data_IF_500264257267
#
_entry.id   IF_500264257267
#
_cell.length_a   1.000
_cell.length_b   1.000
_cell.length_c   1.000
_cell.angle_alpha   90.00
_cell.angle_beta   90.00
_cell.angle_gamma   90.00
#
_symmetry.space_group_name_H-M   'P 1'
#
loop_
_entity.id
_entity.type
_entity.pdbx_description
1 polymer ?
#
# COMPACT_ATOMS: atom_id res chain seq x y z
N UNK A 1 -14.67 -60.11 10.29
CA UNK A 1 -14.07 -60.10 8.73
C UNK A 1 -13.92 -59.05 8.32
N UNK A 2 -12.71 -57.99 8.45
CA UNK A 2 -12.45 -57.02 8.12
C UNK A 2 -11.58 -56.54 7.11
N UNK A 3 -11.57 -57.62 6.04
CA UNK A 3 -10.36 -57.06 5.28
C UNK A 3 -10.83 -57.97 3.74
N UNK A 4 -12.26 -58.19 3.49
CA UNK A 4 -12.60 -58.90 2.37
C UNK A 4 -12.32 -57.88 0.91
N UNK A 5 -12.12 -56.77 0.80
CA UNK A 5 -11.63 -56.13 -0.49
C UNK A 5 -10.06 -56.17 -0.62
N UNK A 6 -9.25 -56.41 0.08
CA UNK A 6 -7.96 -56.69 0.30
C UNK A 6 -7.74 -58.10 -0.32
N UNK A 7 -8.04 -59.14 0.53
CA UNK A 7 -8.33 -60.61 0.16
C UNK A 7 -8.90 -61.09 -1.36
N UNK A 8 -9.91 -60.05 -1.64
CA UNK A 8 -10.29 -60.35 -2.98
C UNK A 8 -9.23 -59.98 -4.26
N UNK A 9 -8.84 -58.68 -3.57
CA UNK A 9 -8.03 -58.15 -4.80
C UNK A 9 -6.88 -58.95 -4.91
N UNK A 10 -6.01 -59.58 -3.58
CA UNK A 10 -4.85 -60.55 -3.90
C UNK A 10 -5.58 -61.93 -4.62
N UNK A 11 -7.01 -62.17 -4.03
CA UNK A 11 -7.54 -63.73 -4.89
C UNK A 11 -7.46 -63.15 -6.58
N UNK A 12 -7.53 -62.21 -6.96
CA UNK A 12 -8.07 -61.70 -8.07
C UNK A 12 -6.39 -61.77 -8.85
N UNK A 13 -5.27 -62.12 -8.41
CA UNK A 13 -4.06 -61.87 -8.61
C UNK A 13 -3.54 -60.73 -8.87
N UNK A 14 -4.11 -59.33 -7.64
CA UNK A 14 -3.72 -58.02 -7.79
C UNK A 14 -2.68 -57.32 -7.11
N UNK A 15 -1.81 -56.93 -7.35
CA UNK A 15 -0.66 -56.36 -6.22
C UNK A 15 -1.20 -55.45 -4.86
N UNK A 16 -1.07 -55.94 -4.13
CA UNK A 16 -1.29 -55.09 -2.65
C UNK A 16 -1.42 -53.43 -2.73
N UNK A 17 -0.19 -53.33 -3.76
CA UNK A 17 0.08 -51.74 -3.64
C UNK A 17 -0.49 -51.27 -4.48
N UNK A 18 -0.81 -51.62 -5.51
CA UNK A 18 -1.54 -50.85 -7.01
C UNK A 18 -2.91 -50.28 -6.36
N UNK A 19 -3.05 -48.96 -7.28
CA UNK A 19 -4.54 -48.69 -6.91
C UNK A 19 -5.62 -49.31 -7.41
N UNK A 20 -6.59 -49.47 -7.32
CA UNK A 20 -7.55 -49.94 -7.82
C UNK A 20 -8.25 -48.98 -9.07
N UNK A 21 -8.57 -49.14 -10.43
CA UNK A 21 -8.74 -48.08 -11.63
C UNK A 21 -10.51 -47.85 -11.48
N UNK A 22 -11.29 -49.01 -10.80
CA UNK A 22 -12.59 -48.67 -10.70
C UNK A 22 -13.23 -48.97 -9.69
N UNK A 23 -14.07 -48.20 -9.24
CA UNK A 23 -14.92 -48.32 -7.98
C UNK A 23 -15.26 -49.99 -8.18
N UNK A 24 -14.94 -50.82 -6.31
CA UNK A 24 -15.82 -52.14 -6.48
C UNK A 24 -17.07 -51.69 -5.45
N UNK A 25 -18.47 -52.12 -6.27
CA UNK A 25 -19.47 -52.06 -4.83
C UNK A 25 -19.77 -53.40 -4.76
N UNK A 26 -20.34 -53.76 -3.73
CA UNK A 26 -20.30 -55.45 -3.61
C UNK A 26 -21.95 -54.79 -2.49
N UNK A 27 -22.60 -55.83 -1.90
CA UNK A 27 -23.56 -55.53 -1.51
C UNK A 27 -22.77 -55.71 0.22
N UNK A 28 -21.67 -55.85 0.11
CA UNK A 28 -21.23 -56.24 1.90
C UNK A 28 -19.88 -55.19 1.92
N UNK A 29 -19.65 -54.43 0.69
CA UNK A 29 -18.23 -53.42 1.25
C UNK A 29 -18.56 -52.49 -0.26
N UNK A 30 -17.96 -51.58 0.28
CA UNK A 30 -17.66 -50.09 -1.39
C UNK A 30 -15.81 -49.88 -1.09
N UNK A 31 -15.70 -50.20 -2.20
CA UNK A 31 -14.01 -49.30 -2.43
C UNK A 31 -14.38 -48.44 -3.49
N UNK A 32 -13.80 -46.91 -3.03
CA UNK A 32 -13.35 -45.78 -3.73
C UNK A 32 -12.75 -45.99 -4.71
N UNK A 33 -12.69 -45.40 -6.20
CA UNK A 33 -11.87 -45.02 -7.12
C UNK A 33 -10.76 -44.64 -6.77
N UNK A 34 -10.83 -43.76 -5.59
CA UNK A 34 -10.22 -42.55 -5.14
C UNK A 34 -9.81 -42.22 -3.77
N UNK A 35 -8.75 -42.17 -3.47
CA UNK A 35 -8.58 -41.21 -1.71
C UNK A 35 -9.28 -40.29 -1.82
N UNK A 36 -9.67 -39.78 -3.09
CA UNK A 36 -10.33 -38.41 -3.22
C UNK A 36 -11.68 -37.87 -3.27
N UNK A 37 -12.52 -38.75 -3.56
CA UNK A 37 -13.65 -39.44 -4.59
C UNK A 37 -14.33 -39.07 -3.23
N UNK A 38 -15.64 -38.47 -3.89
CA UNK A 38 -16.91 -37.61 -2.91
C UNK A 38 -17.72 -39.02 -2.17
N UNK A 39 -17.35 -39.13 -1.16
CA UNK A 39 -17.99 -40.53 -0.32
C UNK A 39 -19.54 -40.08 -0.45
N UNK A 40 -20.30 -41.34 -0.82
CA UNK A 40 -21.53 -40.83 -1.02
C UNK A 40 -22.80 -40.94 0.16
N UNK A 41 -23.47 -39.86 -0.33
CA UNK A 41 -24.36 -39.16 1.55
C UNK A 41 -24.87 -40.56 2.19
N UNK A 42 -25.04 -41.82 1.52
CA UNK A 42 -25.65 -42.67 2.16
C UNK A 42 -24.79 -43.47 3.59
N UNK A 43 -23.97 -43.14 2.99
CA UNK A 43 -22.47 -43.41 4.25
C UNK A 43 -22.40 -42.93 5.48
N UNK A 44 -22.75 -41.59 5.57
CA UNK A 44 -22.55 -40.74 6.37
C UNK A 44 -23.44 -40.79 7.74
N UNK A 45 -24.98 -41.56 6.84
CA UNK A 45 -25.96 -42.39 8.33
C UNK A 45 -25.95 -43.45 8.40
N UNK A 46 -25.03 -44.09 9.06
CA UNK A 46 -24.66 -45.19 9.75
C UNK A 46 -26.51 -46.14 10.60
N UNK A 47 -27.31 -46.41 9.86
CA UNK A 47 -28.61 -46.63 10.05
C UNK A 47 -27.93 -48.09 10.74
N UNK A 48 -28.79 -48.65 11.61
CA UNK A 48 -28.28 -49.63 12.12
C UNK A 48 -28.73 -51.18 11.40
N UNK A 49 -29.18 -51.44 10.00
CA UNK A 49 -29.93 -52.31 9.13
C UNK A 49 -28.47 -51.90 8.14
N UNK A 50 -27.65 -51.12 7.71
CA UNK A 50 -27.11 -51.19 6.58
C UNK A 50 -25.64 -50.85 6.92
N UNK A 51 -24.45 -51.74 7.71
CA UNK A 51 -23.47 -51.43 8.21
C UNK A 51 -22.63 -52.04 6.68
N UNK A 52 -22.08 -51.00 5.69
CA UNK A 52 -21.60 -51.48 4.73
C UNK A 52 -20.00 -50.86 4.95
N UNK A 53 -18.89 -51.96 4.95
CA UNK A 53 -17.59 -51.08 5.00
C UNK A 53 -17.20 -50.84 3.73
N UNK A 54 -16.57 -49.17 4.10
CA UNK A 54 -15.90 -48.39 3.29
C UNK A 54 -14.12 -48.90 3.40
N UNK A 55 -13.68 -48.89 1.87
CA UNK A 55 -12.26 -49.05 1.78
C UNK A 55 -11.83 -47.84 0.65
N UNK A 56 -10.42 -47.64 0.55
CA UNK A 56 -9.66 -46.57 0.28
C UNK A 56 -9.47 -47.53 -1.46
N UNK A 57 -8.83 -46.66 -2.01
CA UNK A 57 -8.26 -47.56 -3.56
C UNK A 57 -7.26 -48.46 -3.23
N UNK A 58 -6.69 -48.35 -2.18
CA UNK A 58 -5.66 -49.51 -1.59
C UNK A 58 -6.34 -50.94 -0.94
N UNK A 59 -7.73 -50.52 -1.03
CA UNK A 59 -8.30 -52.03 0.46
C UNK A 59 -8.33 -51.70 1.61
N UNK A 60 -8.05 -50.88 1.67
CA UNK A 60 -7.71 -50.38 3.67
C UNK A 60 -8.83 -49.60 4.36
N UNK A 61 -9.68 -50.10 5.42
CA UNK A 61 -10.85 -49.75 5.79
C UNK A 61 -10.51 -48.40 5.79
N UNK A 62 -11.69 -47.69 6.09
CA UNK A 62 -12.07 -46.02 6.01
C UNK A 62 -13.01 -45.95 6.98
N UNK A 63 -13.14 -45.26 8.29
CA UNK A 63 -14.45 -44.88 8.74
C UNK A 63 -14.48 -43.29 8.70
N UNK A 64 -15.23 -42.69 8.20
CA UNK A 64 -15.31 -41.33 7.94
C UNK A 64 -15.77 -40.66 8.92
N UNK A 65 -16.31 -41.26 10.03
CA UNK A 65 -16.97 -40.27 11.15
C UNK A 65 -15.65 -40.19 11.98
N UNK A 66 -14.45 -41.14 11.82
CA UNK A 66 -13.08 -41.22 13.16
C UNK A 66 -12.57 -40.30 12.16
N UNK A 67 -12.32 -39.76 10.52
CA UNK A 67 -11.73 -38.68 10.34
C UNK A 67 -12.36 -38.00 10.26
N UNK A 68 -13.73 -37.30 10.39
CA UNK A 68 -14.25 -36.15 10.97
C UNK A 68 -14.22 -36.16 12.05
N UNK A 69 -14.23 -36.99 13.21
CA UNK A 69 -13.88 -36.59 14.84
C UNK A 69 -12.43 -36.04 14.93
N UNK A 70 -11.44 -36.73 14.03
CA UNK A 70 -10.29 -36.24 13.66
C UNK A 70 -10.07 -34.89 13.21
N UNK A 71 -10.72 -34.63 12.60
CA UNK A 71 -10.79 -33.04 11.71
C UNK A 71 -11.09 -32.60 13.05
N UNK A 72 -12.19 -32.42 13.79
CA UNK A 72 -12.69 -31.58 14.28
C UNK A 72 -11.66 -31.43 15.80
N UNK A 73 -11.30 -32.84 16.53
CA UNK A 73 -10.26 -32.58 17.12
C UNK A 73 -8.96 -31.32 16.97
N UNK A 74 -8.50 -31.56 15.89
CA UNK A 74 -7.52 -30.89 15.27
C UNK A 74 -7.61 -29.10 15.34
N UNK A 75 -9.00 -29.33 14.33
CA UNK A 75 -9.15 -27.86 15.10
C UNK A 75 -9.83 -27.32 16.08
N UNK A 76 -10.10 -28.15 17.05
CA UNK A 76 -9.86 -27.68 18.69
C UNK A 76 -9.13 -27.55 18.95
N UNK A 77 -7.63 -28.40 18.38
CA UNK A 77 -6.31 -28.09 19.16
C UNK A 77 -5.86 -26.62 18.62
N UNK A 78 -6.00 -26.45 17.10
CA UNK A 78 -5.62 -25.52 16.29
C UNK A 78 -6.13 -23.94 16.71
N UNK A 79 -7.33 -23.85 17.41
CA UNK A 79 -8.45 -23.46 18.11
C UNK A 79 -7.35 -22.82 19.60
N UNK A 80 -6.90 -23.60 20.69
CA UNK A 80 -6.74 -23.41 22.13
C UNK A 80 -4.70 -23.21 21.52
N UNK A 81 -4.37 -23.30 20.29
CA UNK A 81 -2.81 -22.76 20.11
C UNK A 81 -3.02 -21.33 19.76
N UNK A 82 -4.33 -21.13 18.78
CA UNK A 82 -4.71 -19.70 18.48
C UNK A 82 -4.99 -18.84 19.94
N UNK A 83 -5.76 -19.41 20.72
CA UNK A 83 -6.25 -18.12 21.67
C UNK A 83 -4.99 -18.61 23.06
N UNK A 84 -4.35 -19.29 23.01
CA UNK A 84 -2.62 -19.28 23.26
C UNK A 84 -1.59 -18.15 22.98
N UNK A 85 -1.68 -17.94 21.94
CA UNK A 85 -1.09 -17.13 20.62
C UNK A 85 0.50 -17.59 20.46
N UNK A 86 0.55 -19.54 20.21
CA UNK A 86 1.21 -19.62 19.61
C UNK A 86 1.23 -19.83 18.11
N UNK A 87 0.03 -19.64 17.84
CA UNK A 87 -0.39 -19.61 15.94
C UNK A 87 -1.30 -18.50 15.63
N UNK A 88 -0.74 -17.49 14.86
CA UNK A 88 -2.27 -16.63 14.26
C UNK A 88 -3.06 -17.00 13.69
N UNK A 89 -4.21 -17.31 14.19
CA UNK A 89 -5.42 -17.65 13.04
C UNK A 89 -5.25 -17.19 11.78
N UNK A 90 -5.12 -17.43 11.08
CA UNK A 90 -5.16 -17.12 9.27
C UNK A 90 -6.73 -17.03 9.48
N UNK A 91 -7.75 -16.07 9.98
CA UNK A 91 -8.82 -16.00 9.48
C UNK A 91 -9.30 -15.74 7.93
N UNK A 92 -9.75 -17.12 7.94
CA UNK A 92 -10.18 -16.98 6.07
C UNK A 92 -10.96 -15.80 6.51
N UNK A 93 -11.26 -14.57 5.67
CA UNK A 93 -12.32 -13.66 5.37
C UNK A 93 -13.87 -13.60 5.69
N UNK A 94 -14.25 -14.98 5.59
CA UNK A 94 -15.44 -15.62 6.00
C UNK A 94 -16.28 -15.84 7.42
N UNK A 95 -14.55 -15.79 8.20
CA UNK A 95 -15.29 -16.80 9.47
C UNK A 95 -15.67 -15.62 10.13
N UNK A 96 -15.83 -14.21 10.59
CA UNK A 96 -16.17 -13.77 11.93
C UNK A 96 -17.44 -13.04 11.99
N UNK A 97 -18.01 -13.00 10.46
CA UNK A 97 -19.48 -11.82 10.14
C UNK A 97 -20.28 -12.98 9.20
N UNK A 98 -21.56 -13.18 9.91
CA UNK A 98 -23.06 -13.38 8.80
C UNK A 98 -23.18 -12.41 7.89
N UNK A 99 -22.58 -12.87 6.26
CA UNK A 99 -22.93 -12.51 4.96
C UNK A 99 -22.04 -12.83 3.84
N UNK A 100 -22.87 -12.93 2.96
CA UNK A 100 -22.30 -13.31 1.85
C UNK A 100 -20.90 -13.01 1.05
N UNK A 101 -19.17 -13.19 0.99
CA UNK A 101 -18.18 -12.90 1.24
C UNK A 101 -18.31 -11.15 -0.25
N UNK A 102 -19.34 -11.49 -1.12
CA UNK A 102 -19.33 -10.54 -2.56
C UNK A 102 -20.25 -9.34 -1.54
N UNK A 103 -20.81 -9.18 -1.34
CA UNK A 103 -21.51 -7.99 -0.39
C UNK A 103 -20.40 -7.27 0.25
N UNK A 104 -19.70 -8.00 1.20
CA UNK A 104 -18.73 -6.94 1.84
C UNK A 104 -17.71 -6.77 0.88
N UNK A 105 -17.31 -6.92 -0.14
CA UNK A 105 -15.84 -6.40 -0.71
C UNK A 105 -16.69 -5.30 -1.29
N UNK A 106 -17.95 -5.28 -2.09
CA UNK A 106 -18.63 -3.84 -2.19
C UNK A 106 -18.75 -3.13 -1.43
N UNK A 107 -19.16 -3.39 -0.20
CA UNK A 107 -19.17 -2.61 0.71
C UNK A 107 -17.86 -1.59 1.46
N UNK A 108 -16.44 -2.83 1.23
CA UNK A 108 -15.20 -1.93 1.50
C UNK A 108 -14.89 -1.68 0.52
N UNK A 109 -14.99 -1.54 -0.81
CA UNK A 109 -14.86 -0.44 -2.11
C UNK A 109 -15.76 0.64 -1.60
N UNK A 110 -16.79 0.90 -1.73
CA UNK A 110 -17.85 1.85 -0.83
C UNK A 110 -17.25 2.90 0.21
N UNK A 111 -16.84 2.13 1.22
CA UNK A 111 -16.05 2.47 2.57
C UNK A 111 -14.93 2.98 1.88
N UNK A 112 -13.69 2.39 0.97
CA UNK A 112 -12.58 2.76 0.49
C UNK A 112 -12.87 3.81 -0.42
N UNK A 113 -13.87 3.86 -1.24
CA UNK A 113 -14.15 5.33 -2.10
C UNK A 113 -14.31 6.20 -1.37
N UNK A 114 -15.48 6.30 -0.67
CA UNK A 114 -15.59 7.30 0.45
C UNK A 114 -14.72 8.16 1.45
N UNK A 115 -14.00 7.00 1.80
CA UNK A 115 -12.58 7.42 2.34
C UNK A 115 -11.94 8.11 1.58
N UNK A 116 -11.37 7.86 0.23
CA UNK A 116 -10.18 8.34 -0.65
C UNK A 116 -11.43 10.02 -0.82
N UNK A 117 -12.47 10.25 -1.42
CA UNK A 117 -13.07 11.23 -1.48
C UNK A 117 -12.85 12.00 -0.06
N UNK A 118 -13.19 11.90 0.74
CA UNK A 118 -13.08 12.93 2.65
C UNK A 118 -11.44 13.13 2.36
N UNK A 119 -10.58 12.38 2.43
CA UNK A 119 -9.21 12.71 2.46
C UNK A 119 -8.42 13.52 0.97
N UNK A 120 -9.00 13.29 -0.27
CA UNK A 120 -8.99 14.43 -1.19
C UNK A 120 -10.16 15.87 -0.68
N UNK A 121 -11.23 16.39 -0.65
CA UNK A 121 -11.19 16.99 -0.02
C UNK A 121 -11.04 18.11 1.50
N UNK A 122 -10.53 17.25 2.44
CA UNK A 122 -9.30 17.39 3.07
C UNK A 122 -8.39 18.22 2.95
N UNK A 123 -7.74 17.36 2.29
CA UNK A 123 -6.10 17.94 1.72
C UNK A 123 -6.52 19.27 1.09
N UNK A 124 -7.36 19.05 0.05
CA UNK A 124 -7.70 20.54 -0.68
C UNK A 124 -8.60 21.72 -0.08
N UNK A 125 -8.75 21.60 1.35
CA UNK A 125 -9.54 22.53 2.25
C UNK A 125 -8.10 23.03 3.15
N UNK A 126 -7.66 22.29 3.68
CA UNK A 126 -6.24 22.71 4.09
C UNK A 126 -5.43 23.30 3.33
N UNK A 127 -5.10 22.85 2.16
CA UNK A 127 -4.49 23.65 0.78
C UNK A 127 -4.99 25.25 0.69
N UNK A 128 -6.14 25.31 0.03
CA UNK A 128 -6.96 26.43 0.17
C UNK A 128 -6.71 27.19 1.77
N UNK A 129 -6.94 26.72 2.85
CA UNK A 129 -6.79 27.03 3.69
C UNK A 129 -5.70 28.39 3.92
N UNK A 130 -4.20 27.25 3.75
CA UNK A 130 -2.70 27.82 4.34
C UNK A 130 -2.33 28.51 2.73
N UNK A 131 -3.27 28.42 1.88
CA UNK A 131 -2.35 29.10 0.64
C UNK A 131 -2.05 30.59 0.47
N UNK A 132 -3.20 31.32 1.09
CA UNK A 132 -2.93 32.74 0.77
C UNK A 132 -1.36 32.94 1.94
N UNK A 133 -1.52 32.60 2.87
CA UNK A 133 -0.16 32.88 3.54
C UNK A 133 1.13 32.15 3.39
N UNK A 134 1.04 31.11 2.62
CA UNK A 134 2.18 31.02 2.00
C UNK A 134 2.52 31.80 0.80
N UNK A 135 1.72 32.58 0.42
CA UNK A 135 1.85 33.67 -1.08
C UNK A 135 1.75 34.73 -0.13
N UNK A 136 1.68 35.33 1.15
CA UNK A 136 2.43 36.58 1.92
C UNK A 136 3.97 35.93 2.18
N UNK A 137 4.14 34.91 2.51
CA UNK A 137 5.49 34.09 3.18
C UNK A 137 6.30 34.20 1.88
N UNK A 138 6.32 33.76 0.68
CA UNK A 138 6.87 33.65 -0.04
C UNK A 138 7.31 35.28 -1.13
N UNK A 139 6.17 35.98 -0.85
CA UNK A 139 6.61 37.49 -1.22
C UNK A 139 7.58 37.97 0.09
N UNK A 140 7.66 37.98 1.43
CA UNK A 140 8.30 38.42 1.97
C UNK A 140 9.65 37.92 2.27
N UNK A 141 9.93 36.75 2.04
CA UNK A 141 11.05 36.48 1.74
C UNK A 141 12.02 36.75 0.76
N UNK A 142 10.93 37.26 -0.83
CA UNK A 142 11.87 37.46 -1.91
C UNK A 142 12.17 39.01 -2.23
N UNK A 143 10.51 39.85 -1.63
CA UNK A 143 10.66 40.99 -1.54
C UNK A 143 11.24 41.72 -0.42
N UNK A 144 12.38 43.07 -0.01
CA UNK A 144 12.68 43.77 0.79
C UNK A 144 11.83 44.13 1.50
N UNK A 145 11.13 44.45 2.57
CA UNK A 145 9.87 45.14 2.97
C UNK A 145 10.70 46.04 4.35
N UNK A 146 10.77 47.12 4.31
CA UNK A 146 11.16 48.14 5.62
C UNK A 146 10.57 47.16 6.64
N UNK A 147 11.54 47.43 7.68
CA UNK A 147 11.89 46.76 8.89
C UNK A 147 10.63 46.98 9.91
N UNK A 148 9.94 47.96 9.76
CA UNK A 148 9.55 48.92 10.63
C UNK A 148 7.66 48.22 10.58
N UNK A 149 8.00 47.27 9.63
CA UNK A 149 5.88 47.55 9.65
C UNK A 149 6.02 45.83 10.18
N UNK A 150 5.04 46.22 10.92
CA UNK A 150 3.84 44.77 11.39
C UNK A 150 3.31 43.84 10.43
N UNK A 151 3.78 42.45 10.46
CA UNK A 151 2.41 41.23 9.32
C UNK A 151 1.42 41.69 9.22
N UNK A 152 0.36 42.47 10.19
CA UNK A 152 -0.81 43.26 9.82
C UNK A 152 -0.73 44.06 9.03
N UNK A 153 0.18 44.59 9.22
CA UNK A 153 0.45 45.56 7.86
C UNK A 153 0.93 45.34 6.44
N UNK A 154 1.75 44.60 6.17
CA UNK A 154 2.29 44.02 5.40
C UNK A 154 1.24 43.42 4.47
N UNK A 155 0.57 42.49 5.66
CA UNK A 155 -0.75 41.74 4.68
C UNK A 155 -2.08 42.54 4.22
N UNK A 156 -2.02 43.98 4.98
CA UNK A 156 -3.08 44.62 4.37
C UNK A 156 -2.81 45.45 3.05
N UNK A 157 -1.17 45.34 3.28
CA UNK A 157 -0.66 46.51 2.08
C UNK A 157 -0.74 45.78 0.89
N UNK A 158 -0.16 44.19 0.57
CA UNK A 158 -0.53 43.58 -0.04
C UNK A 158 -1.73 43.23 -0.51
N UNK A 159 -2.97 43.02 -0.14
CA UNK A 159 -4.09 43.28 0.04
C UNK A 159 -4.18 44.12 -0.22
N UNK A 160 -4.52 45.39 -0.09
CA UNK A 160 -4.61 46.48 -0.85
C UNK A 160 -3.80 46.65 -2.75
N UNK A 161 -2.61 46.11 -2.58
CA UNK A 161 -1.88 46.33 -4.06
C UNK A 161 -2.49 45.19 -4.72
N UNK A 162 -2.70 43.98 -4.58
CA UNK A 162 -3.65 42.50 -5.16
C UNK A 162 -4.75 42.01 -5.39
N UNK A 163 -5.46 42.93 -3.93
CA UNK A 163 -6.85 42.57 -4.21
C UNK A 163 -6.92 40.88 -3.42
N UNK A 164 -8.40 40.61 -4.55
CA UNK A 164 -8.49 39.11 -4.38
C UNK A 164 -7.68 38.21 -4.83
N UNK A 165 -6.79 38.63 -5.77
CA UNK A 165 -5.68 37.78 -6.93
C UNK A 165 -4.78 37.50 -6.22
N UNK A 166 -4.44 37.79 -4.57
CA UNK A 166 -3.62 36.99 -3.76
C UNK A 166 -4.22 35.63 -3.67
N UNK A 167 -6.07 35.36 -3.28
CA UNK A 167 -6.10 33.98 -2.78
C UNK A 167 -5.95 33.37 -4.10
N UNK A 168 -5.98 33.64 -5.02
CA UNK A 168 -5.81 32.28 -6.04
C UNK A 168 -5.11 32.37 -7.05
N UNK A 169 -4.04 33.53 -6.76
CA UNK A 169 -2.90 33.43 -7.79
C UNK A 169 -2.05 32.50 -7.70
N UNK A 170 -1.40 31.72 -8.52
CA UNK A 170 -0.83 30.36 -8.72
C UNK A 170 -1.70 28.86 -8.08
N UNK A 171 -2.78 29.33 -7.19
CA UNK A 171 -3.77 27.95 -7.15
C UNK A 171 -3.87 26.93 -7.64
N UNK A 172 -4.51 27.73 -9.24
CA UNK A 172 -4.79 27.04 -10.00
C UNK A 172 -3.90 25.78 -10.82
N UNK A 173 -2.78 26.28 -11.14
CA UNK A 173 -1.45 25.35 -11.96
C UNK A 173 -1.13 24.11 -10.82
N UNK A 174 -1.26 24.94 -9.50
CA UNK A 174 -0.40 23.76 -8.29
C UNK A 174 -1.55 22.64 -8.12
N UNK A 175 -2.53 23.39 -8.00
CA UNK A 175 -3.82 22.49 -7.69
C UNK A 175 -3.41 21.07 -8.64
N UNK A 176 -3.69 21.52 -9.86
CA UNK A 176 -3.58 20.91 -11.08
C UNK A 176 -2.42 19.79 -11.23
N UNK A 177 -1.27 20.38 -11.09
CA UNK A 177 -0.12 19.79 -11.21
C UNK A 177 0.05 18.32 -10.06
N UNK A 178 -0.37 19.27 -8.47
CA UNK A 178 -0.30 17.75 -7.22
C UNK A 178 -1.40 17.02 -7.53
N UNK A 179 -2.76 17.20 -8.08
CA UNK A 179 -3.43 16.09 -8.32
C UNK A 179 -3.45 14.92 -9.30
N UNK A 180 -3.03 15.34 -10.68
CA UNK A 180 -2.43 15.31 -11.61
C UNK A 180 -1.12 14.03 -11.26
N UNK A 181 -0.10 14.79 -10.30
CA UNK A 181 0.86 13.89 -9.69
C UNK A 181 0.23 12.84 -9.01
N UNK A 182 -0.96 13.03 -8.28
CA UNK A 182 -1.18 11.67 -7.23
C UNK A 182 -1.91 11.22 -8.03
N UNK A 183 -2.66 11.46 -8.57
CA UNK A 183 -3.94 10.52 -9.68
C UNK A 183 -3.05 9.33 -10.18
N UNK A 184 -2.24 10.01 -11.12
CA UNK A 184 -0.98 8.78 -11.72
C UNK A 184 -0.08 8.11 -10.97
N UNK A 185 0.03 8.66 -9.90
CA UNK A 185 1.12 7.78 -9.39
C UNK A 185 0.30 6.50 -8.05
N UNK A 186 -0.74 7.17 -7.89
CA UNK A 186 -2.11 6.45 -6.80
C UNK A 186 -2.08 4.83 -8.04
N UNK A 187 -2.70 5.69 -8.99
CA UNK A 187 -2.97 4.85 -10.38
C UNK A 187 -1.94 3.51 -11.00
N UNK A 188 -0.64 4.02 -10.80
CA UNK A 188 0.25 3.06 -10.99
C UNK A 188 0.31 2.38 -9.97
N UNK A 189 0.39 2.81 -8.64
CA UNK A 189 0.45 1.52 -7.56
C UNK A 189 -0.89 0.92 -7.24
N UNK A 190 -1.92 1.23 -7.31
CA UNK A 190 -2.69 0.52 -7.16
C UNK A 190 -3.25 -0.54 -8.30
N UNK A 191 -2.97 -0.07 -9.33
CA UNK A 191 -3.36 -1.45 -10.23
C UNK A 191 -2.17 -2.38 -10.60
N UNK A 192 -1.28 -1.85 -9.82
CA UNK A 192 0.05 -2.56 -10.23
C UNK A 192 0.46 -3.07 -11.80
N UNK A 193 -0.15 -2.51 -12.72
CA UNK A 193 -0.44 -2.63 -14.22
C UNK A 193 1.30 -3.71 -14.51
N UNK A 194 2.20 -3.79 -13.96
CA UNK A 194 3.69 -4.27 -14.46
C UNK A 194 3.30 -5.53 -13.85
N UNK A 195 3.26 -5.41 -12.45
CA UNK A 195 3.04 -6.56 -11.53
C UNK A 195 1.91 -7.98 -12.42
N UNK A 196 0.88 -7.09 -12.89
CA UNK A 196 0.01 -7.98 -14.01
C UNK A 196 0.71 -8.46 -15.15
N UNK A 197 1.12 -7.40 -15.58
CA UNK A 197 2.03 -7.65 -16.94
C UNK A 197 3.22 -8.88 -17.00
N UNK A 198 4.00 -8.88 -15.56
CA UNK A 198 4.82 -9.95 -15.00
C UNK A 198 4.33 -11.11 -14.88
N UNK A 199 3.15 -11.38 -14.75
CA UNK A 199 2.45 -12.30 -13.99
C UNK A 199 1.92 -13.07 -15.53
N UNK A 200 0.99 -12.51 -16.37
CA UNK A 200 0.56 -12.85 -17.64
C UNK A 200 1.60 -13.14 -18.44
N UNK A 201 2.79 -12.73 -18.80
CA UNK A 201 3.99 -12.73 -19.42
C UNK A 201 4.70 -14.00 -18.85
N UNK A 202 4.41 -14.84 -17.30
CA UNK A 202 5.36 -16.02 -16.80
C UNK A 202 6.48 -15.43 -16.42
N UNK A 203 6.97 -13.86 -16.31
CA UNK A 203 8.53 -14.06 -16.21
C UNK A 203 9.23 -14.66 -14.93
N UNK A 204 10.24 -15.03 -15.89
CA UNK A 204 11.70 -15.74 -14.73
C UNK A 204 11.48 -15.13 -13.24
N UNK A 205 12.02 -16.40 -12.77
CA UNK A 205 12.54 -16.30 -10.90
C UNK A 205 13.60 -14.70 -11.06
N UNK A 206 14.28 -14.90 -11.92
CA UNK A 206 15.40 -14.30 -11.66
C UNK A 206 14.52 -12.77 -12.01
N UNK A 207 14.01 -12.43 -13.34
CA UNK A 207 13.82 -11.09 -13.39
C UNK A 207 12.37 -10.51 -12.41
N UNK A 208 11.76 -11.58 -11.49
CA UNK A 208 11.20 -11.33 -10.68
C UNK A 208 11.66 -10.46 -9.75
N UNK A 209 12.81 -10.88 -9.03
CA UNK A 209 13.52 -10.49 -8.01
C UNK A 209 14.73 -9.39 -8.70
N UNK A 210 15.04 -9.11 -9.75
CA UNK A 210 15.43 -7.85 -10.32
C UNK A 210 14.21 -7.10 -10.32
N UNK A 211 13.19 -7.12 -10.58
CA UNK A 211 11.79 -6.13 -10.68
C UNK A 211 11.91 -5.67 -8.82
N UNK A 212 11.54 -7.03 -7.94
CA UNK A 212 11.38 -6.37 -7.05
C UNK A 212 12.46 -5.21 -5.98
N UNK A 213 13.96 -5.48 -6.46
CA UNK A 213 14.87 -4.39 -6.65
C UNK A 213 15.05 -3.16 -6.87
N UNK A 214 14.60 -3.40 -8.39
CA UNK A 214 14.28 -2.44 -8.82
C UNK A 214 13.05 -1.47 -8.83
N UNK A 215 11.85 -2.24 -8.25
CA UNK A 215 10.85 -1.54 -8.19
C UNK A 215 10.78 -0.53 -7.17
N UNK A 216 12.01 0.12 -6.20
CA UNK A 216 11.88 1.34 -5.18
C UNK A 216 12.16 2.44 -6.24
N UNK A 217 13.21 2.22 -7.39
CA UNK A 217 14.21 2.78 -8.16
C UNK A 217 13.05 3.33 -8.93
N UNK A 218 12.33 2.41 -9.81
CA UNK A 218 11.06 3.04 -10.54
C UNK A 218 10.48 3.74 -10.45
N UNK A 219 9.51 3.45 -9.07
CA UNK A 219 8.93 4.39 -8.20
C UNK A 219 9.73 5.80 -8.04
N UNK A 220 10.73 5.81 -7.63
CA UNK A 220 11.67 6.95 -7.39
C UNK A 220 11.70 7.99 -8.62
N UNK A 221 11.94 6.92 -9.71
CA UNK A 221 12.35 7.78 -10.73
C UNK A 221 10.74 8.40 -11.80
N UNK A 222 10.03 7.32 -11.97
CA UNK A 222 8.58 7.65 -11.80
C UNK A 222 8.17 9.15 -11.31
N UNK A 223 8.39 8.76 -9.90
CA UNK A 223 7.92 10.48 -9.34
C UNK A 223 8.61 12.07 -9.74
N UNK A 224 10.37 11.35 -9.64
CA UNK A 224 10.72 12.50 -10.20
C UNK A 224 10.39 12.78 -11.86
N UNK A 225 10.62 11.83 -12.54
CA UNK A 225 9.49 11.95 -13.68
C UNK A 225 8.56 12.66 -14.37
N UNK A 226 7.46 13.17 -13.17
CA UNK A 226 6.24 13.41 -13.05
C UNK A 226 6.44 14.98 -12.75
N UNK A 227 7.31 15.12 -11.54
CA UNK A 227 7.65 16.20 -10.93
C UNK A 227 8.48 17.37 -12.07
N UNK A 228 8.88 16.60 -12.68
CA UNK A 228 9.62 17.42 -14.10
C UNK A 228 8.91 17.30 -14.96
N UNK A 229 7.81 17.06 -15.58
CA UNK A 229 7.18 16.80 -16.24
C UNK A 229 5.72 17.81 -15.53
N UNK A 230 5.64 17.99 -14.69
CA UNK A 230 5.10 18.84 -13.95
C UNK A 230 5.56 20.22 -13.57
N UNK A 231 7.10 20.56 -13.89
CA UNK A 231 7.30 21.76 -13.77
C UNK A 231 7.00 22.81 -14.10
N UNK A 232 6.93 23.14 -15.28
CA UNK A 232 6.08 24.37 -15.78
C UNK A 232 4.92 24.82 -15.80
N UNK A 233 4.10 24.20 -14.89
CA UNK A 233 2.60 24.46 -13.86
C UNK A 233 3.62 24.80 -12.77
N UNK A 234 4.07 24.56 -11.70
CA UNK A 234 5.22 24.51 -10.04
C UNK A 234 5.56 25.63 -10.73
N UNK A 235 6.67 26.11 -11.80
CA UNK A 235 7.42 27.69 -12.00
C UNK A 235 6.06 28.25 -11.90
N UNK A 236 5.01 28.40 -12.93
CA UNK A 236 3.97 29.47 -13.28
C UNK A 236 3.44 29.76 -12.26
N UNK A 237 2.91 28.74 -10.99
CA UNK A 237 2.05 29.14 -10.10
C UNK A 237 3.12 29.63 -8.93
N UNK A 238 4.52 29.51 -8.83
CA UNK A 238 5.29 29.86 -7.94
C UNK A 238 5.51 32.10 -8.79
N UNK A 239 5.84 31.87 -9.79
CA UNK A 239 5.20 33.35 -10.36
C UNK A 239 4.75 34.60 -10.31
N UNK A 240 3.44 33.64 -10.02
CA UNK A 240 2.20 34.52 -9.64
C UNK A 240 1.95 34.33 -8.60
N UNK A 241 2.13 33.94 -7.39
CA UNK A 241 2.60 33.74 -6.15
C UNK A 241 3.67 34.98 -5.67
N UNK A 242 4.35 35.20 -6.52
CA UNK A 242 5.15 36.32 -6.41
C UNK A 242 4.56 37.60 -7.19
N UNK A 243 3.67 37.52 -7.80
CA UNK A 243 3.16 38.81 -8.41
C UNK A 243 3.88 39.17 -9.57
N UNK A 244 4.72 38.34 -9.66
CA UNK A 244 5.68 38.73 -11.33
C UNK A 244 5.06 38.53 -12.49
N UNK A 245 4.28 37.34 -12.32
CA UNK A 245 2.96 37.40 -13.29
C UNK A 245 1.77 37.52 -12.90
N UNK A 246 0.58 38.19 -13.96
CA UNK A 246 -0.36 38.47 -13.66
C UNK A 246 -1.63 36.93 -12.65
N UNK A 247 -2.21 37.31 -12.04
CA UNK A 247 -3.44 36.21 -11.42
C UNK A 247 -4.02 35.27 -12.50
N UNK A 248 -4.24 36.04 -13.84
CA UNK A 248 -4.99 35.46 -14.81
C UNK A 248 -3.73 35.31 -15.87
N UNK A 249 -3.46 34.98 -17.05
CA UNK A 249 -4.51 33.30 -17.24
C UNK A 249 -3.91 32.35 -16.03
N UNK A 250 -4.67 31.59 -15.64
CA UNK A 250 -5.05 30.31 -14.74
C UNK A 250 -3.89 29.24 -14.92
N UNK A 251 -3.59 28.72 -16.02
CA UNK A 251 -2.72 27.76 -16.72
C UNK A 251 -1.64 28.30 -17.24
N UNK A 252 -0.49 27.63 -17.42
CA UNK A 252 0.48 28.31 -18.57
C UNK A 252 0.29 27.87 -19.80
N UNK A 253 0.61 28.44 -20.74
CA UNK A 253 0.66 28.20 -21.94
C UNK A 253 1.02 26.99 -22.37
N UNK A 254 0.27 26.55 -23.50
CA UNK A 254 0.96 25.03 -23.78
C UNK A 254 2.26 25.51 -24.37
N UNK A 255 2.89 26.42 -24.92
CA UNK A 255 4.47 26.79 -25.49
C UNK A 255 5.45 26.25 -24.17
N UNK A 256 4.86 26.27 -22.99
CA UNK A 256 5.44 26.40 -21.91
C UNK A 256 5.90 24.83 -21.55
N UNK A 257 5.14 23.51 -22.25
CA UNK A 257 5.61 22.51 -22.06
C UNK A 257 6.34 22.23 -22.83
N UNK A 258 7.08 22.73 -23.78
CA UNK A 258 7.49 22.26 -24.75
C UNK A 258 9.25 22.50 -24.52
N UNK A 259 10.18 21.02 -24.22
CA UNK A 259 11.48 21.52 -23.25
C UNK A 259 12.48 22.50 -24.31
N UNK A 260 12.29 22.67 -25.55
CA UNK A 260 13.09 23.56 -26.47
C UNK A 260 12.20 24.69 -26.70
N UNK A 261 11.07 25.64 -26.29
CA UNK A 261 10.62 26.70 -26.59
C UNK A 261 11.31 27.53 -25.64
N UNK A 262 11.80 28.86 -26.73
CA UNK A 262 11.95 29.80 -25.39
C UNK A 262 11.04 30.23 -24.41
N UNK A 263 9.73 29.89 -24.62
CA UNK A 263 8.55 30.52 -23.26
C UNK A 263 9.24 29.28 -22.16
N UNK A 264 10.06 28.04 -22.38
CA UNK A 264 9.74 26.99 -21.32
C UNK A 264 10.77 27.12 -20.36
N UNK A 265 10.47 26.40 -19.22
CA UNK A 265 11.37 26.62 -18.15
C UNK A 265 12.03 25.69 -18.08
N UNK A 266 12.14 24.80 -18.72
CA UNK A 266 12.57 23.29 -18.99
C UNK A 266 13.89 22.97 -19.98
N UNK A 267 14.46 24.92 -20.12
CA UNK A 267 15.43 24.98 -20.76
C UNK A 267 16.20 24.50 -19.77
N UNK A 268 17.91 24.08 -20.17
CA UNK A 268 18.74 23.29 -19.58
C UNK A 268 19.55 24.31 -19.45
N UNK A 269 19.93 25.01 -20.03
CA UNK A 269 20.61 26.50 -20.06
C UNK A 269 20.24 27.22 -19.95
N UNK A 270 20.55 28.17 -18.17
CA UNK A 270 20.24 29.47 -17.37
C UNK A 270 20.93 30.30 -19.09
N UNK A 271 20.21 31.57 -18.83
CA UNK A 271 20.66 32.44 -19.15
C UNK A 271 21.89 33.09 -19.49
N UNK A 272 22.95 32.78 -18.61
CA UNK A 272 24.01 33.01 -18.39
C UNK A 272 25.10 32.21 -18.74
N UNK A 273 25.44 31.16 -19.50
CA UNK A 273 26.23 30.44 -19.80
C UNK A 273 25.94 29.43 -20.66
N UNK A 274 26.69 29.90 -21.95
CA UNK A 274 27.16 29.23 -23.08
C UNK A 274 27.87 28.20 -23.40
N UNK A 275 27.35 26.91 -22.65
CA UNK A 275 27.63 26.10 -23.08
C UNK A 275 28.27 25.19 -23.69
N UNK A 276 28.33 25.79 -24.89
CA UNK A 276 29.58 25.71 -26.07
C UNK A 276 30.90 25.74 -25.65
N UNK A 277 31.36 26.47 -24.86
CA UNK A 277 32.82 27.06 -24.54
C UNK A 277 33.63 26.29 -23.60
N UNK A 278 33.23 25.40 -22.44
CA UNK A 278 34.22 24.77 -22.02
C UNK A 278 32.92 23.57 -21.11
N UNK A 279 33.70 21.93 -20.69
CA UNK A 279 32.74 21.35 -20.22
C UNK A 279 32.41 21.88 -18.62
N UNK A 280 33.35 22.68 -17.91
CA UNK A 280 33.06 22.96 -16.47
C UNK A 280 32.14 24.01 -16.92
N UNK A 281 31.85 24.95 -17.61
CA UNK A 281 30.61 25.67 -17.87
C UNK A 281 29.52 25.15 -18.01
N UNK A 282 29.37 24.27 -18.75
CA UNK A 282 28.30 22.82 -19.29
C UNK A 282 27.86 22.50 -17.88
N UNK A 283 28.41 21.53 -17.29
CA UNK A 283 28.60 21.39 -15.66
C UNK A 283 28.17 22.50 -14.48
N UNK A 284 28.03 23.48 -15.12
CA UNK A 284 27.96 24.97 -14.17
C UNK A 284 26.17 24.94 -14.32
N UNK A 285 26.27 25.17 -15.99
CA UNK A 285 25.07 25.95 -16.05
C UNK A 285 23.77 24.39 -15.85
N UNK A 286 24.50 22.87 -15.89
CA UNK A 286 23.32 21.84 -15.31
C UNK A 286 22.92 22.44 -14.02
N UNK A 287 23.92 22.08 -13.43
CA UNK A 287 24.42 22.40 -11.70
C UNK A 287 23.27 23.53 -11.38
N UNK A 288 23.31 24.81 -12.19
CA UNK A 288 22.41 26.18 -11.95
C UNK A 288 21.28 25.94 -12.36
N UNK A 289 20.38 24.64 -13.32
CA UNK A 289 19.60 24.58 -13.98
C UNK A 289 18.34 25.07 -12.49
N UNK A 290 17.59 25.40 -12.95
CA UNK A 290 16.29 25.51 -12.07
C UNK A 290 15.41 24.51 -11.68
N UNK A 291 15.53 23.77 -12.66
CA UNK A 291 14.96 21.97 -13.01
C UNK A 291 15.65 21.46 -11.87
N UNK A 292 17.11 21.43 -12.25
CA UNK A 292 17.77 20.30 -10.86
C UNK A 292 17.91 21.00 -9.63
N UNK A 293 18.09 22.16 -9.45
CA UNK A 293 17.39 23.05 -8.23
C UNK A 293 16.51 22.39 -7.37
N UNK A 294 15.30 22.21 -8.05
CA UNK A 294 14.50 21.91 -7.78
C UNK A 294 14.04 20.37 -7.37
N UNK A 295 14.56 19.74 -8.12
CA UNK A 295 14.93 18.15 -8.18
C UNK A 295 15.64 17.89 -6.80
N UNK A 296 16.93 18.56 -6.38
CA UNK A 296 17.74 17.83 -4.86
C UNK A 296 16.51 18.04 -3.70
N UNK A 297 16.67 19.81 -3.64
CA UNK A 297 15.13 20.21 -3.14
C UNK A 297 14.01 19.27 -2.35
N UNK A 298 13.45 18.26 -3.38
CA UNK A 298 12.39 18.12 -3.48
C UNK A 298 12.81 16.61 -2.52
N UNK A 299 13.94 15.93 -2.99
CA UNK A 299 15.02 14.85 -2.10
C UNK A 299 14.97 15.45 -1.06
N UNK A 300 15.91 16.31 -0.77
CA UNK A 300 15.58 16.99 0.38
C UNK A 300 14.67 16.92 1.55
N UNK A 301 13.72 17.08 1.05
CA UNK A 301 12.57 16.97 2.12
C UNK A 301 11.58 15.65 1.87
N UNK A 302 12.08 14.90 0.93
CA UNK A 302 11.39 13.65 1.05
C UNK A 302 12.31 13.00 2.39
N UNK A 303 13.88 13.10 2.07
CA UNK A 303 14.83 13.02 3.15
C UNK A 303 14.40 12.97 4.97
N UNK A 304 13.88 14.33 4.82
CA UNK A 304 13.64 14.92 7.00
C UNK A 304 12.20 14.14 6.80
N UNK A 305 10.96 13.88 6.13
CA UNK A 305 9.83 13.61 6.71
C UNK A 305 10.19 11.77 7.07
N UNK A 306 10.97 10.90 6.56
CA UNK A 306 11.48 9.82 6.46
C UNK A 306 12.07 9.85 7.82
N UNK A 307 12.90 10.39 8.03
CA UNK A 307 13.66 10.47 9.61
C UNK A 307 12.74 11.18 10.75
N UNK A 308 11.88 12.11 10.22
CA UNK A 308 11.10 12.58 11.41
C UNK A 308 9.66 10.83 11.76
N UNK A 309 9.50 10.34 10.87
CA UNK A 309 8.73 9.19 10.53
C UNK A 309 8.78 7.94 11.64
N UNK A 310 10.34 7.99 11.58
CA UNK A 310 11.13 6.81 11.77
C UNK A 310 11.66 7.26 13.40
N UNK A 311 11.58 8.30 13.92
CA UNK A 311 11.97 8.35 15.21
C UNK A 311 10.27 8.27 16.04
N UNK A 312 9.16 8.69 15.07
CA UNK A 312 8.22 8.06 15.73
C UNK A 312 7.19 7.24 16.19
N UNK A 313 8.73 6.03 15.87
CA UNK A 313 8.22 4.52 15.80
C UNK A 313 9.21 3.60 17.00
N UNK A 314 10.00 5.08 17.98
CA UNK A 314 10.12 3.63 18.61
C UNK A 314 9.40 3.85 19.57
N UNK A 315 8.76 2.99 20.17
CA UNK A 315 8.41 2.51 21.11
C UNK A 315 8.63 3.53 22.64
N UNK A 316 8.48 4.69 23.15
CA UNK A 316 8.58 4.95 24.51
C UNK A 316 8.83 3.99 25.15
N UNK A 317 9.57 3.23 26.29
CA UNK A 317 10.22 2.09 27.09
C UNK A 317 9.95 3.15 28.24
N UNK A 318 8.56 3.24 28.82
CA UNK A 318 7.71 3.51 30.11
C UNK A 318 9.07 2.37 30.57
N UNK A 319 9.81 3.04 31.67
CA UNK A 319 10.24 2.12 32.57
C UNK A 319 9.57 2.13 33.55
N UNK A 320 8.60 1.51 34.04
CA UNK A 320 7.96 1.18 35.16
C UNK A 320 8.68 0.51 36.12
N UNK A 321 9.72 0.77 37.30
CA UNK A 321 9.90 -0.04 38.18
C UNK A 321 8.97 -0.39 39.88
N UNK A 322 8.75 -1.51 39.99
CA UNK A 322 8.25 -2.02 40.84
C UNK A 322 8.44 -1.53 42.12
N UNK A 323 8.04 -0.47 42.89
CA UNK A 323 8.41 -0.22 44.13
C UNK A 323 7.59 -0.80 45.15
N UNK A 324 8.49 -1.77 45.83
CA UNK A 324 7.86 -2.66 47.20
C UNK A 324 7.88 -1.74 48.32
N UNK A 325 6.88 -2.02 49.12
CA UNK A 325 6.81 -1.55 50.24
C UNK A 325 7.63 -2.14 51.36
N UNK A 326 8.81 -1.69 51.98
CA UNK A 326 9.30 -2.75 53.69
C UNK A 326 8.57 -2.59 54.36
N UNK A 327 8.35 -3.96 54.93
CA UNK A 327 7.27 -3.71 56.17
C UNK A 327 8.55 -3.67 57.51
N UNK A 328 8.55 -2.19 58.31
CA UNK A 328 9.29 -2.52 59.63
C UNK A 328 8.68 -3.15 60.73
N UNK A 329 9.46 -3.96 61.36
CA UNK A 329 8.77 -4.62 62.79
C UNK A 329 8.93 -3.67 63.36
N UNK A 330 7.65 -3.51 64.53
CA UNK A 330 7.71 -2.81 65.34
C UNK A 330 8.15 -3.43 66.53
N UNK A 331 8.93 -3.39 67.26
CA UNK A 331 10.09 -3.35 68.40
C UNK A 331 9.41 -3.22 69.57
N UNK A 332 9.08 -4.22 70.33
CA UNK A 332 8.71 -3.83 72.02
C UNK A 332 9.75 -2.88 72.61
N UNK A 333 9.18 -2.18 73.11
CA UNK A 333 9.82 -1.18 74.45
C UNK A 333 8.97 -2.02 75.97
N UNK A 334 9.87 -2.10 76.70
CA UNK A 334 9.28 -2.66 78.04
C UNK A 334 10.10 -1.72 78.52
N UNK A 335 9.70 -1.21 80.17
CA UNK A 335 9.71 -0.16 81.05
C UNK A 335 8.97 1.10 80.80
#
# INVERSE_FOLDING_TARGET
MGRQAYLDKIAFGRSAFEPTQSASQSTEYVQLESSQAEIPRRYHEATANNYVQLYDERGNPINPRSHQYGKKLRGAQNDVLASVGVVERRHSPAEGFPGPSEERLELLEAEDTVGNAMALVTTLTENLCTWWVGTIRERILTFRYPHVLTFGQIAASEHAFSGASMVYAGFAPRVFATMNTQAIVYSTFVYQPVERLLYATRASAKTRNLFRRAKTVIKSSFRLGLEVLFYPFFYHAALQRLGLVPARPLLPTWTSLIPYSSSSPLLPSSLQYNAFNSITDCIGAVLASPVILYVLNTQSNAGSTLVSMKQSRQPSSVLTSPTYPVETPMGKTVL
#
